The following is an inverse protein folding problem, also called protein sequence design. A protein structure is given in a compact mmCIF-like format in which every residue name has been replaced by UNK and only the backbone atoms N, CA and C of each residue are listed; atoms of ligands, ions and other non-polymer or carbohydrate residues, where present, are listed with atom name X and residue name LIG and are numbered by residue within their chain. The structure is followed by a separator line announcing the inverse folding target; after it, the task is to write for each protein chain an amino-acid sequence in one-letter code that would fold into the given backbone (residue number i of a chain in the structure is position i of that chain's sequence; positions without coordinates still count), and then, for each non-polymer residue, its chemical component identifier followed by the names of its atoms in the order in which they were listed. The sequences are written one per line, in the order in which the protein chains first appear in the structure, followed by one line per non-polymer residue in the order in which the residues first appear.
data_IF_544434950099
#
_entry.id   IF_544434950099
#
_cell.length_a   1.000
_cell.length_b   1.000
_cell.length_c   1.000
_cell.angle_alpha   90.00
_cell.angle_beta   90.00
_cell.angle_gamma   90.00
#
_symmetry.space_group_name_H-M   'P 1'
#
loop_
_entity.id
_entity.type
_entity.pdbx_description
1 polymer ?
#
# COMPACT_ATOMS: atom_id res chain seq x y z
N UNK A 1 -9.50 -1.34 0.88
CA UNK A 1 -10.29 -2.40 0.83
C UNK A 1 -10.06 -2.94 -1.24
N UNK A 2 -10.68 -2.99 -1.69
CA UNK A 2 -10.13 -3.55 -3.24
C UNK A 2 -8.95 -3.29 -3.51
N UNK A 3 -8.55 -2.31 -3.70
CA UNK A 3 -7.19 -2.40 -3.89
C UNK A 3 -6.16 -3.24 -2.83
N UNK A 4 -6.35 -3.30 -1.37
CA UNK A 4 -5.91 -3.83 -0.48
C UNK A 4 -5.53 -5.33 -0.87
N UNK A 5 -7.20 -5.86 -1.16
CA UNK A 5 -7.30 -7.03 -1.24
C UNK A 5 -6.46 -7.79 -2.71
N UNK A 6 -6.15 -6.34 -3.44
CA UNK A 6 -5.46 -6.65 -4.63
C UNK A 6 -4.30 -7.01 -4.30
N UNK A 7 -3.58 -6.00 -3.13
CA UNK A 7 -2.06 -6.41 -3.25
C UNK A 7 -1.63 -6.94 -2.24
N UNK A 8 -3.08 -8.07 -1.53
CA UNK A 8 -3.01 -9.24 -0.48
C UNK A 8 -2.74 -10.31 -1.48
N UNK A 9 -3.63 -10.53 -2.20
CA UNK A 9 -3.05 -11.47 -3.45
C UNK A 9 -2.24 -11.40 -4.18
N UNK A 10 -1.50 -10.27 -4.78
CA UNK A 10 -0.03 -10.30 -4.44
C UNK A 10 0.92 -10.30 -3.84
N UNK A 11 0.53 -10.00 -2.51
CA UNK A 11 1.75 -10.88 -1.61
C UNK A 11 1.46 -12.17 -1.36
N UNK A 12 0.23 -13.08 -1.42
CA UNK A 12 0.08 -13.87 -1.08
C UNK A 12 1.25 -14.59 -2.53
N UNK A 13 1.15 -14.52 -3.75
CA UNK A 13 1.88 -14.72 -4.86
C UNK A 13 3.24 -14.71 -4.62
N UNK A 14 3.56 -13.75 -3.89
CA UNK A 14 5.34 -13.61 -3.29
C UNK A 14 5.51 -14.76 -2.41
N UNK A 15 4.84 -14.80 -0.88
CA UNK A 15 4.88 -16.22 -0.45
C UNK A 15 4.92 -17.45 -0.98
N UNK A 16 4.10 -17.49 -1.90
CA UNK A 16 3.94 -18.88 -2.56
C UNK A 16 5.54 -19.19 -3.19
N UNK A 17 5.99 -18.40 -3.71
CA UNK A 17 7.55 -18.47 -4.24
C UNK A 17 8.83 -18.71 -3.60
N UNK A 18 8.90 -17.42 -2.57
CA UNK A 18 9.82 -17.59 -1.19
C UNK A 18 9.54 -19.25 -0.85
N UNK A 19 8.16 -19.35 -0.74
CA UNK A 19 8.10 -21.10 0.06
C UNK A 19 8.58 -21.91 -0.85
N UNK A 20 8.62 -22.08 -2.35
CA UNK A 20 9.44 -23.00 -3.23
C UNK A 20 10.49 -22.74 -3.21
N UNK A 21 11.17 -21.54 -2.58
CA UNK A 21 12.77 -20.88 -2.69
C UNK A 21 13.21 -20.63 -4.01
N UNK A 22 12.17 -20.07 -4.49
CA UNK A 22 12.28 -19.33 -5.76
C UNK A 22 12.69 -17.45 -5.55
N UNK A 23 13.91 -17.35 -5.00
CA UNK A 23 13.95 -15.87 -4.70
C UNK A 23 14.37 -15.09 -6.14
N UNK A 24 14.13 -15.61 -7.09
CA UNK A 24 13.82 -14.74 -8.44
C UNK A 24 12.47 -14.40 -9.06
N UNK A 25 11.61 -15.57 -9.09
CA UNK A 25 10.35 -15.24 -9.20
C UNK A 25 9.74 -14.44 -8.10
N UNK A 26 10.22 -14.74 -6.75
CA UNK A 26 9.46 -14.07 -5.55
C UNK A 26 10.00 -12.78 -6.22
N UNK A 27 11.29 -12.02 -6.35
CA UNK A 27 11.93 -10.79 -6.41
C UNK A 27 10.66 -10.29 -7.25
N UNK A 28 10.27 -10.90 -8.85
CA UNK A 28 9.83 -10.46 -10.00
C UNK A 28 8.40 -10.14 -9.44
N UNK A 29 7.28 -11.10 -8.66
CA UNK A 29 6.56 -10.53 -8.06
C UNK A 29 6.31 -9.15 -7.64
N UNK A 30 7.39 -9.24 -6.68
CA UNK A 30 7.07 -8.31 -5.62
C UNK A 30 7.78 -7.37 -6.12
N UNK A 31 8.47 -7.02 -7.12
CA UNK A 31 8.69 -5.55 -8.19
C UNK A 31 7.47 -5.09 -9.00
N UNK A 32 5.99 -6.37 -9.31
CA UNK A 32 4.99 -5.76 -9.38
C UNK A 32 3.77 -5.46 -8.71
N UNK A 33 4.47 -5.88 -7.58
CA UNK A 33 3.38 -5.49 -6.01
C UNK A 33 4.12 -4.30 -5.23
N UNK A 34 5.24 -3.86 -5.35
CA UNK A 34 5.51 -2.98 -5.35
C UNK A 34 5.06 -1.16 -6.38
N UNK A 35 5.37 -1.72 -7.32
CA UNK A 35 4.65 -0.88 -8.45
C UNK A 35 3.07 -0.29 -8.29
N UNK A 36 2.10 -1.58 -7.74
CA UNK A 36 0.82 -1.08 -7.38
C UNK A 36 0.81 -0.23 -6.29
N UNK A 37 1.76 -1.11 -4.99
CA UNK A 37 1.77 0.13 -4.05
C UNK A 37 1.95 1.64 -3.69
N UNK A 38 3.07 1.68 -4.62
CA UNK A 38 3.70 2.83 -5.10
C UNK A 38 2.42 3.83 -5.08
N UNK A 39 1.57 3.42 -6.21
CA UNK A 39 0.63 3.60 -6.94
C UNK A 39 -0.50 4.71 -5.73
N UNK A 40 -1.11 3.56 -4.62
CA UNK A 40 -1.69 3.43 -3.80
C UNK A 40 -1.47 4.11 -2.98
N UNK A 41 -0.67 4.28 -2.24
CA UNK A 41 0.21 4.80 -1.52
C UNK A 41 -0.08 6.93 -2.02
N UNK A 42 0.49 6.65 -3.22
CA UNK A 42 0.11 8.14 -3.64
C UNK A 42 -1.48 8.69 -3.68
N UNK A 43 -2.15 7.56 -4.08
CA UNK A 43 -4.01 8.15 -4.09
C UNK A 43 -4.00 8.75 -2.52
N UNK A 44 -3.68 7.42 -1.08
CA UNK A 44 -4.28 7.93 0.10
C UNK A 44 -3.30 9.11 0.42
N UNK A 45 -1.64 9.53 0.24
CA UNK A 45 -1.42 10.65 0.71
C UNK A 45 -2.00 11.89 -0.09
N UNK A 46 -2.28 12.07 -1.30
CA UNK A 46 -2.82 13.01 -1.73
C UNK A 46 -4.06 12.96 -2.00
N UNK A 47 -5.05 11.87 -1.25
CA UNK A 47 -6.27 11.86 -1.38
C UNK A 47 -6.92 12.24 0.20
N UNK A 48 -7.09 11.20 0.48
CA UNK A 48 -7.57 10.91 1.94
C UNK A 48 -7.02 11.70 3.28
N UNK A 49 -5.69 11.33 3.28
CA UNK A 49 -5.00 12.06 4.15
C UNK A 49 -5.22 13.16 4.34
N UNK A 50 -4.59 13.75 3.07
CA UNK A 50 -4.47 15.46 2.87
C UNK A 50 -6.31 15.65 3.48
N UNK A 51 -7.32 15.22 2.72
CA UNK A 51 -8.01 15.70 3.38
C UNK A 51 -8.65 15.77 4.53
N UNK A 52 -8.51 14.35 5.21
CA UNK A 52 -8.34 14.74 6.77
C UNK A 52 -7.56 15.58 7.83
N UNK A 53 -6.73 15.99 6.92
CA UNK A 53 -4.95 16.84 7.58
C UNK A 53 -6.18 18.22 7.67
N UNK A 54 -6.99 18.58 6.57
CA UNK A 54 -7.08 19.90 6.34
C UNK A 54 -8.44 19.75 7.36
N UNK A 55 -9.10 19.15 7.70
CA UNK A 55 -9.94 19.34 8.81
C UNK A 55 -9.20 19.75 10.34
N UNK A 56 -8.04 19.19 10.38
CA UNK A 56 -7.23 18.66 11.67
C UNK A 56 -7.27 17.46 12.52
N UNK A 57 -8.30 16.50 11.70
CA UNK A 57 -8.02 15.53 12.44
C UNK A 57 -7.00 14.39 12.14
N UNK A 58 -7.09 13.16 13.10
CA UNK A 58 -6.20 12.08 13.31
C UNK A 58 -4.74 12.37 12.98
N UNK A 59 -4.67 13.85 12.97
CA UNK A 59 -2.84 14.04 12.74
C UNK A 59 -1.65 13.25 12.57
N UNK A 60 -1.61 12.77 14.26
CA UNK A 60 -0.66 11.89 14.52
C UNK A 60 -0.86 10.42 14.27
N UNK A 61 -2.38 9.85 13.73
CA UNK A 61 -2.36 8.61 13.22
C UNK A 61 -1.85 8.60 11.38
N UNK A 62 -2.45 10.02 10.98
CA UNK A 62 -1.60 9.87 9.24
C UNK A 62 -0.50 9.84 9.22
N UNK A 63 0.53 10.66 10.31
CA UNK A 63 1.99 10.73 10.52
C UNK A 63 3.04 9.71 10.58
N UNK A 64 1.83 8.58 11.28
CA UNK A 64 2.56 7.25 11.15
C UNK A 64 2.46 6.08 10.48
N UNK A 65 0.98 6.59 9.72
CA UNK A 65 0.64 6.13 8.41
C UNK A 65 1.70 5.95 7.34
N UNK A 66 2.09 7.53 6.79
CA UNK A 66 2.74 7.72 6.04
C UNK A 66 4.52 7.34 6.36
N UNK A 67 4.85 7.34 7.81
CA UNK A 67 5.98 6.42 8.07
C UNK A 67 6.39 5.68 8.04
N UNK A 68 5.21 4.60 7.75
CA UNK A 68 5.51 3.52 7.78
C UNK A 68 5.39 3.50 5.81
N UNK A 69 5.22 3.66 5.16
CA UNK A 69 4.50 4.12 3.61
C UNK A 69 6.43 4.25 3.52
N UNK A 70 6.94 5.35 3.80
CA UNK A 70 8.24 5.81 3.71
C UNK A 70 9.34 4.15 4.52
N UNK A 71 9.10 3.60 5.39
CA UNK A 71 10.01 2.53 5.89
C UNK A 71 9.49 1.11 4.74
N UNK A 72 8.21 0.88 4.56
CA UNK A 72 7.98 -0.45 3.14
C UNK A 72 8.65 0.28 2.22
N UNK A 73 9.04 1.26 1.46
CA UNK A 73 9.43 1.77 0.33
C UNK A 73 11.15 1.59 0.70
N UNK A 74 11.77 2.09 1.97
CA UNK A 74 12.99 2.13 2.11
C UNK A 74 13.70 0.34 2.61
N UNK A 75 12.22 -0.40 3.14
CA UNK A 75 12.85 -1.93 3.02
C UNK A 75 12.76 -2.71 1.30
N UNK A 76 12.12 -2.25 0.72
CA UNK A 76 12.24 -2.83 -1.07
C UNK A 76 13.54 -2.34 -1.21
N UNK A 77 13.81 -0.68 -1.05
CA UNK A 77 14.69 -0.10 -1.82
C UNK A 77 16.53 -0.70 -2.22
N UNK A 78 16.40 -1.88 -0.68
CA UNK A 78 17.76 -2.75 -0.33
C UNK A 78 17.62 -4.00 -0.39
N UNK A 79 16.40 -4.39 -0.82
CA UNK A 79 16.68 -6.24 -1.20
C UNK A 79 17.49 -6.49 -2.18
N UNK A 80 18.01 -7.84 -2.23
CA UNK A 80 18.98 -8.16 -3.47
C UNK A 80 18.85 -9.71 -2.96
N UNK A 81 17.94 -10.67 -4.32
CA UNK A 81 17.41 -11.75 -4.12
C UNK A 81 18.37 -12.91 -4.05
N UNK A 82 19.76 -12.61 -3.95
CA UNK A 82 21.08 -13.20 -3.77
C UNK A 82 21.76 -13.46 -2.38
N UNK A 83 20.80 -12.51 -1.40
CA UNK A 83 21.35 -12.56 -0.03
C UNK A 83 20.63 -13.55 0.51
N UNK A 84 21.55 -14.28 1.55
CA UNK A 84 20.96 -15.48 2.49
C UNK A 84 19.35 -14.92 3.51
N UNK A 85 19.64 -13.63 3.45
CA UNK A 85 18.50 -13.07 4.42
C UNK A 85 16.92 -12.37 3.40
N UNK A 86 17.14 -12.73 2.13
CA UNK A 86 16.04 -12.55 1.78
C UNK A 86 14.62 -12.76 2.04
N UNK A 87 14.81 -14.14 1.84
CA UNK A 87 13.57 -14.82 1.86
C UNK A 87 13.06 -14.33 3.58
N UNK A 88 14.20 -14.09 4.75
CA UNK A 88 13.34 -13.43 5.82
C UNK A 88 13.24 -11.83 5.41
N UNK A 89 13.73 -11.03 4.66
CA UNK A 89 13.49 -9.49 4.72
C UNK A 89 11.95 -9.97 4.29
N UNK A 90 11.64 -10.41 3.07
CA UNK A 90 10.48 -10.07 2.45
C UNK A 90 9.46 -10.61 3.26
N UNK A 91 9.35 -11.56 3.89
CA UNK A 91 9.06 -12.39 5.04
C UNK A 91 8.19 -11.19 5.76
N UNK A 92 9.35 -10.40 6.35
CA UNK A 92 8.85 -9.42 7.61
C UNK A 92 8.70 -8.28 6.51
N UNK A 93 8.78 -7.75 5.49
CA UNK A 93 7.95 -6.22 4.15
C UNK A 93 6.42 -6.53 4.21
N UNK A 94 5.99 -8.08 3.64
CA UNK A 94 4.97 -8.51 3.64
C UNK A 94 3.85 -9.08 4.88
N UNK A 95 4.62 -9.12 5.86
CA UNK A 95 4.19 -8.87 7.68
C UNK A 95 3.65 -7.23 7.89
N UNK A 96 4.54 -6.33 7.62
CA UNK A 96 4.36 -5.34 8.07
C UNK A 96 3.61 -4.54 7.27
N UNK A 97 3.67 -4.89 5.54
CA UNK A 97 2.33 -4.30 5.02
C UNK A 97 0.85 -4.76 5.36
N UNK A 98 0.64 -5.87 5.83
CA UNK A 98 -0.36 -6.71 6.20
C UNK A 98 -1.08 -6.03 7.22
N UNK A 99 -0.08 -5.62 7.93
CA UNK A 99 -0.45 -5.19 9.50
C UNK A 99 -0.76 -3.25 9.17
N UNK A 100 -0.13 -3.09 8.37
CA UNK A 100 -0.53 -1.41 7.36
C UNK A 100 -2.03 -1.29 7.13
N UNK A 101 -1.97 -2.39 6.43
CA UNK A 101 -3.15 -2.05 5.52
C UNK A 101 -4.32 -2.29 6.78
N UNK A 102 -4.23 -3.39 7.52
CA UNK A 102 -5.18 -3.87 8.89
C UNK A 102 -5.44 -2.26 9.55
N UNK A 103 -4.49 -1.74 10.18
CA UNK A 103 -4.72 -0.91 10.40
C UNK A 103 -5.22 0.92 9.45
N UNK A 104 -5.23 0.53 8.36
CA UNK A 104 -6.06 1.56 7.52
C UNK A 104 -7.48 1.00 7.36
N UNK A 105 -7.74 -0.33 6.94
CA UNK A 105 -8.84 -0.59 6.94
C UNK A 105 -9.77 -0.53 8.06
N UNK A 106 -9.10 -0.85 9.26
CA UNK A 106 -9.72 -1.39 10.66
C UNK A 106 -10.02 0.37 11.65
N UNK A 107 -8.85 0.95 10.85
CA UNK A 107 -8.97 2.36 11.44
C UNK A 107 -9.19 3.63 11.09
N UNK A 108 -8.22 4.28 9.91
CA UNK A 108 -8.63 5.51 9.08
C UNK A 108 -9.69 5.66 8.45
N UNK A 109 -9.62 4.77 7.44
CA UNK A 109 -10.92 4.71 6.18
C UNK A 109 -12.05 4.42 6.63
N UNK A 110 -12.70 3.72 7.69
CA UNK A 110 -13.97 3.85 8.51
C UNK A 110 -14.16 5.24 8.92
N UNK A 111 -13.58 5.74 9.88
CA UNK A 111 -13.73 6.85 10.26
C UNK A 111 -13.12 8.53 9.10
N UNK A 112 -12.87 8.23 8.08
CA UNK A 112 -13.19 9.02 6.93
C UNK A 112 -14.23 9.08 6.80
N UNK A 113 -14.99 8.02 6.53
CA UNK A 113 -17.04 8.03 5.71
C UNK A 113 -17.48 8.73 6.62
N UNK A 114 -17.03 9.10 8.46
CA UNK A 114 -17.97 10.09 8.89
C UNK A 114 -17.55 10.86 9.20
N UNK A 115 -15.93 11.35 9.27
CA UNK A 115 -15.65 12.90 8.98
C UNK A 115 -15.61 13.72 7.84
N UNK A 116 -15.34 12.86 6.80
CA UNK A 116 -14.87 14.08 5.96
C UNK A 116 -16.65 14.41 5.29
N UNK A 117 -16.67 15.60 5.09
CA UNK A 117 -17.73 16.06 4.25
C UNK A 117 -17.26 16.55 3.35
N UNK A 118 -18.57 17.08 1.89
CA UNK A 118 -18.66 17.13 0.66
C UNK A 118 -17.05 17.37 -0.10
N UNK A 119 -16.44 18.78 0.33
CA UNK A 119 -15.00 19.10 0.31
C UNK A 119 -13.99 18.00 0.57
N UNK A 120 -13.71 17.40 1.42
CA UNK A 120 -12.85 16.55 1.85
C UNK A 120 -12.88 15.29 0.54
N UNK A 121 -14.19 14.91 0.27
CA UNK A 121 -14.25 14.14 -0.56
C UNK A 121 -13.81 14.53 -2.23
N UNK A 122 -14.49 15.59 -2.29
CA UNK A 122 -14.19 16.19 -3.73
C UNK A 122 -12.22 16.40 -3.71
N UNK A 123 -11.81 16.50 -2.47
CA UNK A 123 -10.07 16.24 -2.81
C UNK A 123 -9.94 15.34 -3.08
N UNK A 124 -10.04 13.46 -2.48
CA UNK A 124 -10.05 12.62 -2.62
C UNK A 124 -10.16 12.56 -4.01
N UNK A 125 -11.55 12.41 -4.57
CA UNK A 125 -11.58 12.29 -6.24
C UNK A 125 -10.48 13.07 -6.97
N UNK A 126 -10.22 14.50 -6.63
CA UNK A 126 -9.08 14.81 -7.56
C UNK A 126 -8.00 13.60 -7.74
N UNK A 127 -7.15 13.57 -6.29
CA UNK A 127 -6.68 12.65 -6.48
C UNK A 127 -6.65 11.08 -7.04
N UNK A 128 -8.04 10.58 -6.95
CA UNK A 128 -8.15 9.50 -7.82
C UNK A 128 -7.89 9.82 -9.41
N UNK A 129 -8.41 11.24 -9.93
CA UNK A 129 -8.53 11.32 -11.33
C UNK A 129 -6.99 11.39 -11.65
N UNK A 130 -6.08 12.48 -10.89
CA UNK A 130 -4.57 12.15 -11.37
C UNK A 130 -3.55 11.19 -11.32
N UNK A 131 -4.33 10.25 -10.41
CA UNK A 131 -4.01 8.68 -9.99
C UNK A 131 -4.77 7.73 -10.35
N UNK A 132 -5.50 7.44 -11.43
CA UNK A 132 -6.29 6.24 -11.36
C UNK A 132 -5.67 4.78 -10.69
N UNK A 133 -6.65 4.22 -10.26
CA UNK A 133 -6.38 2.81 -9.71
C UNK A 133 -5.79 1.65 -10.27
N UNK A 134 -4.78 1.32 -9.90
CA UNK A 134 -3.79 0.40 -10.51
C UNK A 134 -5.12 -1.23 -10.77
N UNK A 135 -6.12 -1.07 -10.16
CA UNK A 135 -7.10 -2.06 -10.86
C UNK A 135 -7.69 -1.63 -11.82
N UNK A 136 -7.74 -0.69 -12.54
CA UNK A 136 -8.04 -0.50 -14.04
C UNK A 136 -7.17 -0.61 -15.32
N UNK A 137 -5.93 -1.03 -14.75
CA UNK A 137 -4.80 -1.16 -15.72
C UNK A 137 -4.78 -2.75 -16.21
N UNK A 138 -6.39 -3.31 -15.79
CA UNK A 138 -6.34 -4.92 -16.40
C UNK A 138 -6.65 -4.60 -17.65
N UNK A 139 -6.48 -5.81 -18.64
CA UNK A 139 -6.66 -5.46 -20.07
C UNK A 139 -8.35 -5.60 -20.11
N UNK A 140 -8.84 -4.70 -21.17
CA UNK A 140 -10.04 -5.09 -21.89
C UNK A 140 -10.02 -6.28 -22.07
N UNK A 141 -10.70 -7.81 -21.76
CA UNK A 141 -10.67 -9.02 -22.19
C UNK A 141 -11.61 -9.50 -22.81
#
# INVERSE_FOLDING_TARGET
MEEHGALMGQAHFVRRELGAGDHAAAMALLVELVAHLDRHVQREEDGIFRALRAQGEFIDEIDGLEGEHRDLAAAVAVLDPSSPDFATRVTRLLDDLDAHVEREDLGIFPVSVVTLGAQGWATVDEAHTRSPSFLLDQPIH
#
